data_IF_493372612311
#
_entry.id   IF_493372612311
#
_cell.length_a   1.000
_cell.length_b   1.000
_cell.length_c   1.000
_cell.angle_alpha   90.00
_cell.angle_beta   90.00
_cell.angle_gamma   90.00
#
_symmetry.space_group_name_H-M   'P 1'
#
loop_
_entity.id
_entity.type
_entity.pdbx_description
1 polymer ?
#
# COMPACT_ATOMS: atom_id res chain seq x y z
N UNK A 1 2.23 34.70 12.18
CA UNK A 1 2.67 33.79 12.39
C UNK A 1 3.66 33.66 11.48
N UNK A 2 3.26 33.38 10.18
CA UNK A 2 4.32 33.21 9.01
C UNK A 2 5.55 34.15 9.20
N UNK A 3 4.97 35.57 9.28
CA UNK A 3 5.77 36.89 9.28
C UNK A 3 6.59 36.82 10.61
N UNK A 4 6.57 35.98 11.39
CA UNK A 4 7.50 35.92 12.85
C UNK A 4 8.53 35.20 12.76
N UNK A 5 7.91 33.72 11.72
CA UNK A 5 9.19 32.54 11.59
C UNK A 5 10.29 32.88 10.22
N UNK A 6 9.57 33.93 9.25
CA UNK A 6 10.42 34.65 8.57
C UNK A 6 11.67 35.35 9.12
N UNK A 7 11.11 36.15 10.06
CA UNK A 7 11.81 36.92 10.97
C UNK A 7 13.42 36.82 12.03
N UNK A 8 12.61 35.31 12.54
CA UNK A 8 13.81 34.33 13.23
C UNK A 8 14.67 33.57 12.09
N UNK A 9 14.00 33.22 10.95
CA UNK A 9 15.24 32.40 10.04
C UNK A 9 16.06 33.53 9.29
N UNK A 10 16.05 35.03 9.42
CA UNK A 10 16.37 35.85 8.65
C UNK A 10 16.09 36.36 7.04
N UNK A 11 15.56 35.35 6.80
CA UNK A 11 15.04 35.11 5.23
C UNK A 11 13.67 35.36 4.65
N UNK A 12 12.99 35.47 3.54
CA UNK A 12 11.71 35.54 3.18
C UNK A 12 11.35 33.96 2.74
N UNK A 13 10.08 33.30 3.38
CA UNK A 13 9.42 31.92 2.97
C UNK A 13 8.78 31.93 1.88
N UNK A 14 8.15 33.02 1.70
CA UNK A 14 7.00 33.74 0.88
C UNK A 14 7.53 34.36 -0.14
N UNK A 15 7.12 34.62 -1.38
CA UNK A 15 6.75 35.57 -2.27
C UNK A 15 5.15 35.69 -2.61
N UNK A 16 4.92 37.07 -1.80
CA UNK A 16 3.67 37.48 -1.66
C UNK A 16 3.38 38.33 -3.27
N UNK A 17 2.30 38.43 -4.08
CA UNK A 17 1.90 39.84 -5.10
C UNK A 17 0.29 39.16 -4.46
N UNK A 18 -0.78 40.25 -5.10
CA UNK A 18 -1.79 40.28 -4.91
C UNK A 18 -2.88 39.21 -5.37
N UNK A 19 -2.28 37.96 -6.70
CA UNK A 19 -2.88 37.17 -6.93
C UNK A 19 -2.52 35.80 -7.03
N UNK A 20 -1.29 35.78 -5.98
CA UNK A 20 -0.18 34.91 -5.76
C UNK A 20 0.46 34.72 -4.52
N UNK A 21 0.65 33.34 -3.90
CA UNK A 21 1.38 32.94 -2.62
C UNK A 21 2.31 32.06 -3.41
N UNK A 22 3.50 32.11 -3.76
CA UNK A 22 4.70 30.83 -3.69
C UNK A 22 5.32 30.45 -2.81
N UNK A 23 6.19 29.92 -2.76
CA UNK A 23 7.37 29.46 -1.78
C UNK A 23 8.95 30.19 -2.60
N UNK A 24 9.58 31.02 -1.70
CA UNK A 24 11.34 30.87 -2.19
C UNK A 24 11.71 29.81 -1.84
N UNK A 25 13.12 30.02 -2.80
CA UNK A 25 13.74 28.45 -2.51
C UNK A 25 14.14 27.89 -1.13
N UNK A 26 13.96 28.88 0.25
CA UNK A 26 14.36 28.88 1.66
C UNK A 26 12.98 28.46 1.70
N UNK A 27 11.56 28.60 1.64
CA UNK A 27 10.43 28.21 1.94
C UNK A 27 10.35 26.83 1.63
N UNK A 28 10.89 26.72 -0.13
CA UNK A 28 10.18 25.49 -0.30
C UNK A 28 11.48 24.00 0.59
N UNK A 29 12.74 24.52 0.64
CA UNK A 29 13.93 23.97 1.75
C UNK A 29 13.48 23.60 2.53
N UNK A 30 12.35 24.73 3.77
CA UNK A 30 11.73 24.42 5.04
C UNK A 30 10.58 23.42 4.67
N UNK A 31 9.27 23.27 4.05
CA UNK A 31 8.56 22.85 3.58
C UNK A 31 8.92 20.71 3.24
N UNK A 32 9.80 21.16 2.73
CA UNK A 32 10.48 19.59 2.46
C UNK A 32 10.96 18.53 4.00
N UNK A 33 11.97 19.64 4.78
CA UNK A 33 12.36 19.52 5.57
C UNK A 33 11.64 19.56 6.52
N UNK A 34 11.11 20.17 7.27
CA UNK A 34 9.89 20.79 8.52
C UNK A 34 8.79 18.86 8.94
N UNK A 35 8.20 18.63 7.60
CA UNK A 35 7.28 17.36 7.81
C UNK A 35 7.89 16.32 9.35
N UNK A 36 9.01 15.75 8.84
CA UNK A 36 10.17 15.10 9.45
C UNK A 36 10.24 15.37 10.79
N UNK A 37 10.75 16.50 11.11
CA UNK A 37 10.89 17.14 12.30
C UNK A 37 9.79 17.03 12.95
N UNK A 38 8.75 17.79 12.69
CA UNK A 38 7.56 17.87 13.34
C UNK A 38 6.84 16.48 13.66
N UNK A 39 6.45 15.96 12.40
CA UNK A 39 6.57 14.19 12.87
C UNK A 39 7.04 13.97 13.95
N UNK A 40 8.64 13.75 14.25
CA UNK A 40 9.55 13.44 14.82
C UNK A 40 8.77 14.08 16.28
N UNK A 41 8.72 15.35 16.53
CA UNK A 41 8.30 16.12 17.74
C UNK A 41 6.93 15.46 18.48
N UNK A 42 6.13 14.63 17.23
CA UNK A 42 4.47 14.74 17.88
C UNK A 42 4.89 13.07 18.31
N UNK A 43 5.83 12.33 17.92
CA UNK A 43 6.00 10.99 18.23
C UNK A 43 6.55 11.19 19.96
N UNK A 44 7.53 12.15 20.02
CA UNK A 44 7.88 12.19 21.28
C UNK A 44 7.19 12.58 22.61
N UNK A 45 6.15 13.63 21.95
CA UNK A 45 5.00 13.90 23.10
C UNK A 45 3.96 12.69 23.07
N UNK A 46 3.88 12.21 22.28
CA UNK A 46 2.71 10.85 22.05
C UNK A 46 3.72 9.86 23.13
N UNK A 47 4.73 9.18 23.14
CA UNK A 47 5.90 8.57 23.69
C UNK A 47 5.18 9.13 25.18
N UNK A 48 6.16 9.72 25.79
CA UNK A 48 5.73 10.78 27.03
C UNK A 48 4.76 10.45 27.39
N UNK A 49 3.30 10.38 26.73
CA UNK A 49 1.95 10.63 27.22
C UNK A 49 1.96 9.17 27.55
N UNK A 50 2.06 8.40 26.55
CA UNK A 50 1.98 7.17 26.80
C UNK A 50 2.30 6.45 28.02
N UNK A 51 4.09 7.16 28.14
CA UNK A 51 4.71 6.33 29.30
C UNK A 51 3.71 6.97 30.55
N UNK A 52 3.22 8.16 30.63
CA UNK A 52 2.74 9.17 31.94
C UNK A 52 1.62 7.70 32.36
N UNK A 53 0.91 7.25 31.15
CA UNK A 53 -0.22 6.83 31.38
C UNK A 53 0.00 5.24 31.52
N UNK A 54 1.26 5.05 31.32
CA UNK A 54 1.59 3.19 31.48
C UNK A 54 1.35 2.50 30.25
N UNK A 55 0.90 3.20 29.27
CA UNK A 55 0.96 2.67 28.01
C UNK A 55 1.75 2.34 27.03
N UNK A 56 1.68 1.20 26.50
CA UNK A 56 2.52 1.03 25.28
C UNK A 56 2.60 2.00 24.11
N UNK A 57 1.89 3.00 24.02
CA UNK A 57 1.77 3.85 23.41
C UNK A 57 1.11 3.80 21.96
N UNK A 58 0.68 4.70 21.09
CA UNK A 58 0.48 4.23 19.44
C UNK A 58 1.00 4.00 18.64
N UNK A 59 1.06 2.77 17.63
CA UNK A 59 1.60 2.33 16.27
C UNK A 59 0.49 2.84 15.08
N UNK A 60 0.75 3.17 14.61
CA UNK A 60 0.81 4.09 13.11
C UNK A 60 1.31 3.04 12.03
N UNK A 61 0.58 2.34 11.29
CA UNK A 61 0.49 1.52 10.24
C UNK A 61 -0.38 1.70 8.94
N UNK A 62 0.64 2.40 8.08
CA UNK A 62 0.02 2.52 6.47
C UNK A 62 0.16 1.52 5.57
N UNK A 63 -1.34 1.32 5.09
CA UNK A 63 -1.11 0.20 4.35
C UNK A 63 -1.44 0.43 2.57
N UNK A 64 -1.31 0.19 1.69
CA UNK A 64 -1.85 -0.25 0.30
C UNK A 64 -3.59 -0.29 0.10
N UNK A 65 -4.44 -0.01 -0.11
CA UNK A 65 -5.93 -0.91 -0.42
C UNK A 65 -5.72 -2.08 -0.62
N UNK A 66 -5.23 -2.14 -1.76
CA UNK A 66 -4.66 -3.82 -1.88
C UNK A 66 -4.34 -5.10 -1.21
N UNK A 67 -3.46 -4.41 -0.13
CA UNK A 67 -3.39 -5.25 1.32
C UNK A 67 -4.43 -5.34 2.21
N UNK A 68 -5.28 -4.13 2.14
CA UNK A 68 -6.43 -4.19 2.98
C UNK A 68 -7.42 -5.48 3.90
N UNK A 69 -7.61 -6.08 2.58
CA UNK A 69 -8.74 -6.84 2.56
C UNK A 69 -8.25 -8.77 3.46
N UNK A 70 -7.00 -8.33 3.42
CA UNK A 70 -6.44 -10.05 4.58
C UNK A 70 -5.03 -9.48 5.32
N UNK A 71 -3.97 -9.05 4.62
CA UNK A 71 -2.30 -9.17 4.53
C UNK A 71 -2.33 -7.77 6.01
N UNK A 72 -2.74 -6.93 5.96
CA UNK A 72 -2.86 -5.61 6.52
C UNK A 72 -3.62 -5.89 8.10
N UNK A 73 -5.19 -6.19 8.03
CA UNK A 73 -5.89 -6.66 8.84
C UNK A 73 -5.41 -7.83 10.29
N UNK A 74 -4.74 -8.83 9.09
CA UNK A 74 -4.10 -9.79 9.70
C UNK A 74 -3.03 -10.01 10.82
N UNK A 75 -1.95 -8.65 10.03
CA UNK A 75 -0.98 -8.04 10.98
C UNK A 75 -1.34 -7.03 12.22
N UNK A 76 -2.67 -6.31 12.02
CA UNK A 76 -2.65 -5.74 13.04
C UNK A 76 -3.40 -6.02 14.25
N UNK A 77 -4.34 -7.35 14.09
CA UNK A 77 -4.69 -7.82 14.88
C UNK A 77 -3.95 -9.19 15.44
N UNK A 78 -2.60 -9.41 15.01
CA UNK A 78 -1.25 -9.99 15.53
C UNK A 78 -0.47 -9.08 16.81
N UNK A 79 -0.84 -8.00 16.23
CA UNK A 79 -0.09 -6.98 17.19
C UNK A 79 -0.88 -6.51 17.97
N UNK A 80 -2.10 -6.76 18.14
CA UNK A 80 -2.73 -5.84 18.92
C UNK A 80 -2.93 -7.05 19.99
N UNK A 81 -3.29 -8.38 19.56
CA UNK A 81 -3.23 -9.62 21.01
C UNK A 81 -2.50 -9.86 21.14
N UNK A 82 -0.68 -9.14 20.62
CA UNK A 82 0.32 -9.48 21.33
C UNK A 82 0.99 -8.56 22.63
N UNK A 83 0.10 -7.82 22.17
CA UNK A 83 0.65 -6.18 23.54
C UNK A 83 -0.59 -5.58 24.12
N UNK A 84 -1.13 -5.80 25.08
CA UNK A 84 -1.62 -5.45 25.83
C UNK A 84 -1.48 -3.74 26.29
N UNK A 85 -2.28 -2.80 25.79
CA UNK A 85 -2.06 -1.41 26.10
C UNK A 85 -1.40 -1.07 24.75
N UNK A 86 -1.06 -1.43 23.78
CA UNK A 86 -0.82 -1.07 22.33
C UNK A 86 -1.84 -0.74 21.77
N UNK A 87 -2.23 0.75 21.38
CA UNK A 87 -3.20 0.98 20.38
C UNK A 87 -2.33 1.08 18.64
N UNK A 88 -3.53 0.14 18.25
CA UNK A 88 -2.71 0.13 16.65
C UNK A 88 -3.84 0.94 15.55
N UNK A 89 -3.60 1.89 15.11
CA UNK A 89 -3.72 2.78 14.11
C UNK A 89 -3.70 2.35 12.68
N UNK A 90 -4.28 2.03 11.83
CA UNK A 90 -4.23 1.41 10.57
C UNK A 90 -4.73 2.72 9.45
N UNK A 91 -4.09 2.88 8.69
CA UNK A 91 -4.39 4.08 7.80
C UNK A 91 -4.31 3.48 6.06
N UNK A 92 -5.48 3.70 5.28
CA UNK A 92 -5.42 3.35 3.75
C UNK A 92 -4.63 4.80 3.48
N UNK A 93 -3.76 4.06 2.33
CA UNK A 93 -2.50 5.68 1.51
C UNK A 93 -2.31 4.74 0.64
N UNK A 94 -1.96 5.79 -0.87
CA UNK A 94 -1.61 5.37 -1.63
C UNK A 94 -0.22 4.87 -1.64
N UNK A 95 -0.28 3.87 -2.79
CA UNK A 95 0.97 3.39 -2.43
C UNK A 95 2.56 4.26 -2.49
N UNK A 96 2.59 5.01 -3.46
CA UNK A 96 3.95 5.68 -3.27
C UNK A 96 4.20 6.64 -2.50
N UNK A 97 3.24 7.16 -1.30
CA UNK A 97 3.20 7.55 0.01
C UNK A 97 3.75 6.97 0.89
N UNK A 98 3.76 5.69 0.92
CA UNK A 98 3.68 4.64 2.07
C UNK A 98 5.05 4.65 2.60
N UNK A 99 5.95 4.52 1.42
CA UNK A 99 7.71 4.95 1.81
C UNK A 99 8.20 5.95 2.05
N UNK A 100 8.18 7.39 1.97
CA UNK A 100 8.20 8.71 2.12
C UNK A 100 7.49 8.73 3.56
N UNK A 101 6.19 8.27 4.16
CA UNK A 101 5.61 8.50 5.25
C UNK A 101 6.48 7.42 6.22
N UNK A 102 7.01 6.47 5.99
CA UNK A 102 7.33 5.97 7.07
C UNK A 102 9.29 6.61 7.08
N UNK A 103 9.65 6.97 6.15
CA UNK A 103 11.32 7.53 6.22
C UNK A 103 11.01 9.07 6.85
N UNK A 104 9.69 9.84 6.67
CA UNK A 104 9.71 10.99 7.40
C UNK A 104 9.23 10.53 8.73
N UNK A 105 8.61 9.67 9.09
CA UNK A 105 8.52 9.13 10.62
C UNK A 105 6.33 9.36 10.81
N UNK A 106 5.55 9.77 9.80
CA UNK A 106 4.37 9.71 9.69
C UNK A 106 3.49 8.48 9.99
N UNK A 107 4.14 7.62 9.96
CA UNK A 107 3.85 6.22 10.39
C UNK A 107 5.05 5.36 10.60
N UNK A 108 4.54 4.27 11.51
CA UNK A 108 5.91 3.73 12.14
C UNK A 108 6.09 2.56 11.27
N UNK A 109 5.45 1.95 10.07
CA UNK A 109 5.51 0.70 9.66
C UNK A 109 4.70 1.11 8.55
N UNK A 110 4.68 0.55 6.68
CA UNK A 110 4.03 -0.04 5.88
C UNK A 110 3.88 -1.19 5.68
N UNK A 111 2.68 -1.34 4.77
CA UNK A 111 2.58 -2.25 4.11
C UNK A 111 2.07 -2.47 2.76
N UNK A 112 3.19 -2.34 1.68
CA UNK A 112 2.58 -2.64 0.20
C UNK A 112 3.08 -3.67 -0.32
N UNK A 113 1.91 -3.90 -1.66
CA UNK A 113 1.96 -4.48 -2.57
C UNK A 113 3.43 -4.68 -4.04
N UNK A 114 3.88 -4.95 -4.08
CA UNK A 114 5.14 -4.49 -4.61
C UNK A 114 6.58 -4.12 -3.97
N UNK A 115 7.18 -4.18 -5.01
CA UNK A 115 8.84 -3.72 -4.06
C UNK A 115 8.93 -2.05 -4.69
N UNK A 116 7.98 -1.40 -4.18
CA UNK A 116 8.49 0.89 -4.13
C UNK A 116 9.44 0.95 -3.81
N UNK A 117 9.57 1.89 -4.73
CA UNK A 117 11.08 2.40 -4.43
C UNK A 117 10.87 3.09 -2.69
N UNK A 118 11.94 3.65 -2.69
CA UNK A 118 12.25 4.36 -1.29
C UNK A 118 13.54 4.64 -0.85
N UNK A 119 13.65 5.97 -0.44
CA UNK A 119 14.91 6.20 0.27
C UNK A 119 14.70 6.26 1.95
N UNK A 120 16.04 5.77 2.89
CA UNK A 120 15.39 5.97 4.01
C UNK A 120 14.84 4.54 5.00
N UNK A 121 14.22 3.70 3.92
CA UNK A 121 13.59 2.78 4.33
C UNK A 121 14.27 1.25 4.20
N UNK A 122 13.72 -0.09 4.78
CA UNK A 122 13.82 -1.61 4.85
C UNK A 122 12.71 -2.14 4.00
N UNK A 123 12.65 -2.82 3.69
CA UNK A 123 11.45 -3.68 3.16
C UNK A 123 12.07 -5.00 3.41
N UNK A 124 10.77 -5.90 4.01
CA UNK A 124 10.83 -6.93 4.18
C UNK A 124 10.09 -7.94 3.28
N UNK A 125 10.59 -9.09 2.97
CA UNK A 125 9.31 -9.86 2.30
C UNK A 125 8.12 -10.53 3.20
N UNK A 126 6.99 -10.03 3.26
CA UNK A 126 6.32 -10.64 4.37
C UNK A 126 5.58 -11.70 3.39
N UNK A 127 5.06 -11.53 2.22
CA UNK A 127 3.68 -12.45 1.44
C UNK A 127 4.35 -12.51 0.11
N UNK A 128 4.28 -13.44 -0.24
CA UNK A 128 4.16 -14.20 -2.11
C UNK A 128 2.33 -14.58 -2.45
N UNK A 129 1.81 -13.45 -2.90
CA UNK A 129 0.10 -13.82 -3.08
C UNK A 129 0.06 -14.53 -4.70
N UNK A 130 -0.34 -15.77 -4.77
CA UNK A 130 -0.90 -15.60 -6.24
C UNK A 130 -1.15 -15.16 -7.44
N UNK A 131 -1.13 -14.43 -8.57
CA UNK A 131 -2.21 -13.82 -9.60
C UNK A 131 -2.87 -14.18 -10.09
N UNK A 132 -3.83 -14.12 -10.18
CA UNK A 132 -5.31 -14.72 -11.05
C UNK A 132 -5.96 -13.05 -11.52
N UNK A 133 -6.94 -13.86 -12.20
CA UNK A 133 -7.80 -13.05 -12.84
C UNK A 133 -9.21 -12.78 -11.72
N UNK A 134 -10.57 -11.57 -11.48
CA UNK A 134 -11.23 -11.47 -11.03
C UNK A 134 -11.99 -10.99 -12.41
N UNK A 135 -13.31 -12.06 -12.12
CA UNK A 135 -14.33 -12.07 -13.23
C UNK A 135 -15.53 -12.36 -12.73
N UNK A 136 -16.99 -12.61 -13.56
CA UNK A 136 -18.18 -12.36 -13.13
C UNK A 136 -18.35 -13.77 -13.29
N UNK A 137 -18.97 -14.63 -12.26
CA UNK A 137 -19.41 -16.23 -12.00
C UNK A 137 -20.24 -16.94 -13.12
N UNK A 138 -20.79 -16.15 -14.07
CA UNK A 138 -21.16 -16.59 -15.20
C UNK A 138 -19.89 -16.37 -16.67
N UNK A 139 -18.93 -15.74 -16.08
CA UNK A 139 -18.18 -15.51 -17.24
C UNK A 139 -17.08 -16.83 -17.71
N UNK A 140 -17.54 -17.76 -19.02
CA UNK A 140 -17.10 -19.14 -19.82
C UNK A 140 -15.55 -19.52 -18.70
N UNK A 141 -14.33 -18.73 -18.58
CA UNK A 141 -13.32 -19.06 -17.99
C UNK A 141 -13.90 -19.07 -16.09
N UNK A 142 -14.93 -18.84 -16.04
CA UNK A 142 -15.16 -18.58 -14.21
C UNK A 142 -14.99 -20.25 -13.66
N UNK A 143 -15.82 -21.18 -14.75
CA UNK A 143 -15.56 -22.82 -14.95
C UNK A 143 -14.40 -23.69 -14.40
N UNK A 144 -13.36 -22.70 -15.30
CA UNK A 144 -11.95 -23.42 -14.55
C UNK A 144 -11.59 -23.39 -13.61
N UNK A 145 -10.89 -24.42 -13.07
CA UNK A 145 -10.17 -24.42 -11.54
C UNK A 145 -9.21 -22.99 -11.85
N UNK A 146 -8.20 -22.96 -12.84
CA UNK A 146 -6.59 -22.06 -13.38
C UNK A 146 -7.08 -21.48 -14.66
N UNK A 147 -6.98 -20.47 -15.38
CA UNK A 147 -6.66 -20.04 -16.49
C UNK A 147 -5.81 -19.71 -17.14
N UNK A 148 -5.79 -20.25 -18.05
CA UNK A 148 -4.37 -19.98 -18.80
C UNK A 148 -4.31 -18.70 -19.68
N UNK A 149 -2.76 -17.73 -19.28
CA UNK A 149 -2.50 -16.10 -19.52
C UNK A 149 -3.01 -15.90 -21.39
N UNK A 150 -3.10 -16.73 -21.89
CA UNK A 150 -3.82 -16.49 -23.30
C UNK A 150 -5.22 -16.24 -23.38
N UNK A 151 -5.59 -16.88 -22.22
CA UNK A 151 -7.03 -17.28 -22.27
C UNK A 151 -8.01 -16.60 -21.86
N UNK A 152 -7.06 -15.67 -20.69
CA UNK A 152 -7.61 -14.14 -20.13
C UNK A 152 -7.37 -13.11 -20.96
N UNK A 153 -6.14 -13.16 -21.88
CA UNK A 153 -5.49 -11.86 -22.75
C UNK A 153 -6.36 -11.80 -24.10
N UNK A 154 -7.39 -12.80 -24.50
CA UNK A 154 -8.52 -12.28 -24.97
C UNK A 154 -9.62 -11.82 -25.01
N UNK A 155 -9.77 -11.35 -23.75
CA UNK A 155 -10.82 -10.54 -22.97
C UNK A 155 -10.20 -8.98 -22.63
N UNK A 156 -10.91 -7.81 -22.65
CA UNK A 156 -10.65 -6.45 -22.23
C UNK A 156 -10.00 -6.87 -20.79
N UNK A 157 -8.82 -6.38 -20.31
CA UNK A 157 -8.14 -6.61 -19.12
C UNK A 157 -7.99 -5.12 -18.42
N UNK A 158 -9.06 -4.85 -17.24
CA UNK A 158 -8.75 -3.75 -16.22
C UNK A 158 -7.19 -3.93 -15.54
N UNK A 159 -6.95 -2.62 -15.46
CA UNK A 159 -5.63 -2.33 -14.84
C UNK A 159 -6.07 -1.46 -13.88
N UNK A 160 -5.01 -1.53 -12.57
CA UNK A 160 -5.24 -0.27 -11.62
C UNK A 160 -4.32 0.64 -12.33
N UNK A 161 -4.92 2.14 -11.85
CA UNK A 161 -4.50 3.20 -12.13
C UNK A 161 -2.79 2.87 -11.98
N UNK A 162 -2.03 3.43 -13.28
CA UNK A 162 -0.51 3.33 -13.08
C UNK A 162 0.13 4.38 -12.06
N UNK A 163 -0.98 5.93 -12.07
CA UNK A 163 -0.65 6.91 -10.81
C UNK A 163 -0.42 6.68 -9.48
N UNK A 164 -1.78 5.54 -9.29
CA UNK A 164 -1.95 5.27 -7.84
C UNK A 164 -0.51 4.02 -7.71
N UNK A 165 -0.49 3.17 -8.71
CA UNK A 165 0.44 2.15 -7.89
C UNK A 165 1.36 1.68 -9.36
N UNK A 166 2.20 2.76 -9.57
CA UNK A 166 3.01 2.07 -10.81
C UNK A 166 3.66 0.88 -10.88
N UNK A 167 3.98 0.06 -10.08
CA UNK A 167 4.78 -1.20 -9.95
C UNK A 167 3.79 -2.63 -10.30
N UNK A 168 2.65 -2.23 -9.83
CA UNK A 168 1.57 -3.32 -9.52
C UNK A 168 0.78 -2.81 -11.23
N UNK A 169 0.70 -1.86 -11.89
CA UNK A 169 0.61 -2.03 -12.87
C UNK A 169 1.20 -2.36 -14.21
N UNK A 170 2.81 -1.97 -14.07
CA UNK A 170 3.51 -2.19 -14.79
C UNK A 170 4.00 -4.07 -14.51
N UNK A 171 3.61 -4.35 -13.29
CA UNK A 171 3.79 -6.32 -13.37
C UNK A 171 3.10 -6.77 -13.74
N UNK A 172 1.68 -6.54 -13.44
CA UNK A 172 0.39 -6.98 -14.30
C UNK A 172 -0.18 -6.81 -15.53
N UNK A 173 0.65 -5.83 -16.16
CA UNK A 173 1.09 -5.81 -17.55
C UNK A 173 1.76 -6.38 -18.58
N UNK A 174 2.88 -6.75 -17.81
CA UNK A 174 3.98 -7.52 -18.24
C UNK A 174 3.40 -9.02 -18.47
N UNK A 175 2.90 -9.97 -17.42
CA UNK A 175 2.13 -10.96 -17.33
C UNK A 175 1.71 -11.31 -18.74
N UNK A 176 1.21 -10.22 -19.87
CA UNK A 176 0.41 -10.40 -21.13
C UNK A 176 1.36 -9.84 -21.86
N UNK A 177 2.80 -9.49 -21.91
CA UNK A 177 3.15 -8.86 -22.94
C UNK A 177 3.40 -9.75 -24.09
N UNK A 178 3.66 -11.07 -24.27
CA UNK A 178 4.05 -11.83 -25.50
C UNK A 178 2.75 -13.01 -25.68
N UNK A 179 1.52 -12.45 -24.67
CA UNK A 179 0.08 -13.32 -25.25
C UNK A 179 -0.33 -12.87 -26.88
N UNK A 180 -0.73 -13.95 -27.20
CA UNK A 180 -1.69 -13.76 -28.79
C UNK A 180 -3.21 -14.57 -28.34
N UNK A 181 -4.03 -13.41 -28.45
CA UNK A 181 -4.06 -12.19 -28.78
C UNK A 181 -3.40 -11.01 -28.28
N UNK A 182 -3.18 -10.15 -28.31
CA UNK A 182 -2.33 -8.73 -27.23
C UNK A 182 -3.62 -8.80 -26.69
N UNK A 183 -3.60 -8.42 -25.40
CA UNK A 183 -4.78 -7.81 -24.45
C UNK A 183 -5.17 -6.61 -24.89
N UNK A 184 -6.29 -6.11 -24.79
CA UNK A 184 -7.30 -4.83 -24.77
C UNK A 184 -6.91 -4.50 -22.99
N UNK A 185 -6.29 -3.59 -22.71
CA UNK A 185 -5.59 -2.90 -21.49
C UNK A 185 -6.85 -1.48 -21.08
N UNK A 186 -7.87 -1.77 -20.08
CA UNK A 186 -8.24 -0.15 -19.61
C UNK A 186 -8.24 0.30 -18.24
N UNK A 187 -8.00 1.70 -17.77
CA UNK A 187 -7.99 1.76 -16.57
C UNK A 187 -9.49 2.67 -16.31
N UNK A 188 -10.25 2.04 -15.16
CA UNK A 188 -11.40 2.82 -15.10
C UNK A 188 -11.23 4.21 -14.74
N UNK A 189 -12.37 4.96 -14.93
CA UNK A 189 -12.07 6.88 -14.80
C UNK A 189 -11.90 7.05 -13.42
N UNK A 190 -12.36 6.18 -12.32
CA UNK A 190 -12.44 5.88 -11.31
C UNK A 190 -11.93 4.81 -10.40
N UNK A 191 -10.82 5.37 -9.63
CA UNK A 191 -9.39 4.51 -9.42
C UNK A 191 -9.93 3.10 -8.28
N UNK A 192 -11.26 3.56 -7.99
CA UNK A 192 -11.67 2.44 -6.87
C UNK A 192 -13.34 3.02 -6.89
N UNK A 193 -13.71 1.97 -7.67
CA UNK A 193 -15.45 1.62 -8.34
C UNK A 193 -15.63 0.29 -7.29
N UNK A 194 -16.48 0.50 -6.36
CA UNK A 194 -16.89 -0.75 -5.32
C UNK A 194 -17.68 -1.18 -6.27
N UNK A 195 -18.52 -0.65 -7.12
CA UNK A 195 -19.57 -1.49 -7.73
C UNK A 195 -19.02 -2.77 -8.60
N UNK A 196 -17.10 -2.36 -9.25
CA UNK A 196 -17.55 -3.15 -9.70
C UNK A 196 -17.81 -3.77 -11.37
N UNK A 197 -18.75 -2.77 -11.56
CA UNK A 197 -20.01 -2.74 -12.72
C UNK A 197 -19.30 -3.35 -13.90
N UNK A 198 -18.16 -3.47 -14.24
CA UNK A 198 -17.64 -3.25 -15.95
C UNK A 198 -17.09 -4.69 -15.75
N UNK A 199 -16.79 -5.08 -14.61
CA UNK A 199 -16.51 -6.97 -14.13
C UNK A 199 -17.71 -7.70 -14.25
N UNK A 200 -18.94 -7.07 -13.22
CA UNK A 200 -20.05 -7.97 -13.69
C UNK A 200 -20.81 -7.84 -15.45
N UNK A 201 -20.64 -7.37 -16.07
CA UNK A 201 -21.06 -7.36 -17.07
C UNK A 201 -20.92 -8.38 -18.17
N UNK A 202 -19.48 -9.59 -17.50
CA UNK A 202 -19.20 -10.65 -18.36
C UNK A 202 -18.07 -10.73 -19.55
N UNK A 203 -17.65 -9.80 -19.49
CA UNK A 203 -16.92 -9.25 -20.31
C UNK A 203 -15.73 -8.91 -20.30
N UNK A 204 -15.30 -8.17 -19.40
CA UNK A 204 -13.63 -7.97 -18.79
C UNK A 204 -13.41 -8.64 -17.48
N UNK A 205 -12.07 -8.55 -17.60
CA UNK A 205 -11.63 -9.26 -16.35
C UNK A 205 -10.37 -8.55 -15.75
N UNK A 206 -10.19 -8.57 -14.27
CA UNK A 206 -8.74 -7.91 -13.57
C UNK A 206 -8.02 -8.53 -13.11
N UNK A 207 -6.88 -8.92 -13.21
CA UNK A 207 -5.93 -9.04 -12.88
C UNK A 207 -5.41 -8.54 -11.68
N UNK A 208 -5.59 -9.77 -10.93
CA UNK A 208 -5.54 -9.54 -9.01
C UNK A 208 -4.82 -10.55 -8.11
N UNK A 209 -4.70 -9.94 -7.02
CA UNK A 209 -3.99 -11.25 -6.27
C UNK A 209 -4.91 -12.20 -5.80
N UNK A 210 -4.94 -12.66 -4.92
CA UNK A 210 -5.54 -13.89 -4.01
C UNK A 210 -6.55 -12.77 -3.16
N UNK A 211 -6.11 -12.48 -2.85
CA UNK A 211 -6.82 -11.38 -1.19
C UNK A 211 -7.97 -10.97 -2.27
N UNK A 212 -8.30 -10.73 -3.72
CA UNK A 212 -9.49 -10.31 -4.27
C UNK A 212 -10.55 -11.16 -3.97
N UNK A 213 -10.20 -12.74 -3.42
CA UNK A 213 -11.38 -13.55 -2.89
C UNK A 213 -12.03 -12.89 -1.87
N UNK A 214 -11.29 -12.38 -0.74
CA UNK A 214 -11.96 -12.11 0.50
C UNK A 214 -12.79 -10.90 0.37
N UNK A 215 -12.43 -9.94 -0.23
CA UNK A 215 -13.20 -8.77 -0.69
C UNK A 215 -14.26 -8.81 -2.19
N UNK A 216 -14.62 -10.18 -2.31
CA UNK A 216 -15.39 -10.39 -3.72
C UNK A 216 -16.75 -10.05 -3.57
N UNK A 217 -17.08 -8.60 -3.99
CA UNK A 217 -18.54 -8.49 -4.42
C UNK A 217 -19.39 -9.52 -4.80
N UNK A 218 -20.84 -9.96 -4.67
CA UNK A 218 -21.56 -10.56 -5.24
C UNK A 218 -21.77 -10.41 -6.71
N UNK A 219 -21.73 -11.88 -7.23
CA UNK A 219 -21.32 -12.32 -8.44
C UNK A 219 -20.10 -12.09 -9.64
N UNK A 220 -19.22 -12.26 -8.53
CA UNK A 220 -17.51 -12.09 -8.89
C UNK A 220 -17.30 -13.37 -8.07
N UNK A 221 -16.11 -13.72 -9.12
CA UNK A 221 -15.23 -14.97 -8.56
C UNK A 221 -13.82 -14.61 -8.85
N UNK A 222 -12.77 -15.36 -8.72
CA UNK A 222 -11.50 -15.26 -8.61
C UNK A 222 -10.93 -16.42 -9.29
N UNK A 223 -10.10 -16.56 -10.23
CA UNK A 223 -9.57 -17.98 -10.49
C UNK A 223 -7.98 -17.56 -10.61
N UNK A 224 -7.11 -18.45 -10.49
CA UNK A 224 -5.68 -18.06 -10.81
C UNK A 224 -4.96 -18.31 -11.46
N UNK A 225 -4.20 -17.62 -12.52
CA UNK A 225 -3.24 -17.89 -13.48
C UNK A 225 -2.37 -18.42 -14.13
N UNK A 226 -2.50 -19.61 -14.27
CA UNK A 226 -1.61 -20.95 -14.72
C UNK A 226 -0.20 -20.20 -14.96
N UNK A 227 1.01 -20.63 -14.00
CA UNK A 227 2.47 -20.18 -14.30
C UNK A 227 2.63 -18.59 -14.01
N UNK A 228 1.31 -17.81 -13.17
CA UNK A 228 2.41 -16.58 -13.27
C UNK A 228 2.94 -16.21 -12.26
N UNK A 229 3.35 -15.44 -12.29
CA UNK A 229 4.80 -15.12 -10.59
C UNK A 229 3.44 -14.53 -10.17
N UNK A 230 4.38 -14.76 -8.85
CA UNK A 230 3.49 -14.45 -7.27
C UNK A 230 3.90 -12.46 -7.36
N UNK A 231 2.26 -11.76 -6.69
CA UNK A 231 2.69 -10.65 -5.95
C UNK A 231 3.38 -10.78 -5.08
N UNK A 232 4.05 -9.86 -4.94
CA UNK A 232 4.98 -9.74 -3.52
C UNK A 232 4.40 -8.51 -2.71
N UNK A 233 4.15 -8.81 -1.41
CA UNK A 233 3.79 -7.63 -0.88
C UNK A 233 4.66 -7.83 0.63
N UNK A 234 4.91 -6.61 1.16
CA UNK A 234 6.31 -6.04 1.99
C UNK A 234 6.13 -5.24 3.30
N UNK A 235 6.52 -5.46 4.51
CA UNK A 235 6.26 -4.59 5.60
C UNK A 235 7.52 -3.78 5.08
N UNK A 236 7.46 -2.65 5.14
CA UNK A 236 8.55 -1.51 5.22
C UNK A 236 8.59 -0.72 6.40
N UNK A 237 9.47 -0.74 7.07
CA UNK A 237 10.24 -0.07 7.84
C UNK A 237 10.90 0.97 8.18
N UNK A 238 11.35 1.87 9.05
CA UNK A 238 12.61 2.61 8.88
C UNK A 238 13.91 2.11 8.56
N UNK A 239 14.72 2.90 8.01
CA UNK A 239 16.31 2.55 7.69
C UNK A 239 16.98 2.14 9.60
N UNK A 240 17.11 2.86 10.56
CA UNK A 240 16.79 3.27 11.83
C UNK A 240 16.06 2.28 12.34
N UNK A 241 16.09 1.14 12.79
CA UNK A 241 14.93 0.27 13.31
C UNK A 241 14.72 0.93 15.13
N UNK A 242 14.34 1.04 15.59
CA UNK A 242 13.79 1.32 16.88
C UNK A 242 13.52 -0.23 17.62
N UNK A 243 13.47 -0.49 19.27
CA UNK A 243 13.05 -1.58 19.92
C UNK A 243 11.48 -2.05 19.40
N UNK A 244 10.83 -0.82 19.00
CA UNK A 244 9.20 -1.26 18.25
C UNK A 244 9.33 -1.51 17.18
N UNK A 245 10.24 -1.32 16.10
CA UNK A 245 10.00 -1.63 14.97
C UNK A 245 11.30 -2.91 14.78
N UNK A 246 11.73 -3.31 15.65
CA UNK A 246 12.62 -4.97 15.63
C UNK A 246 11.32 -5.65 16.02
N UNK A 247 10.04 -5.20 16.98
CA UNK A 247 8.91 -5.79 17.09
C UNK A 247 8.33 -6.26 16.29
N UNK A 248 7.67 -5.51 15.87
CA UNK A 248 6.85 -5.45 14.77
C UNK A 248 7.40 -6.14 13.45
N UNK A 249 8.61 -6.58 13.01
CA UNK A 249 9.41 -7.62 12.16
C UNK A 249 9.48 -8.75 12.78
N UNK A 250 9.37 -8.74 13.76
CA UNK A 250 9.51 -9.99 14.36
C UNK A 250 7.84 -10.77 14.66
N UNK A 251 7.05 -10.44 15.43
CA UNK A 251 5.38 -10.34 14.93
C UNK A 251 5.10 -10.93 13.37
N UNK A 252 5.41 -9.82 12.21
CA UNK A 252 5.17 -10.46 10.83
C UNK A 252 5.96 -11.57 10.74
N UNK A 253 7.50 -11.88 10.81
CA UNK A 253 7.73 -12.74 10.26
C UNK A 253 7.01 -14.20 11.04
N UNK A 254 6.59 -14.29 12.41
CA UNK A 254 5.94 -15.07 12.83
C UNK A 254 5.00 -15.49 12.41
N UNK A 255 3.69 -14.95 12.13
CA UNK A 255 2.39 -14.10 11.11
C UNK A 255 2.60 -15.03 9.77
N UNK A 256 4.15 -14.61 8.98
CA UNK A 256 3.73 -14.77 7.93
C UNK A 256 4.50 -16.70 8.24
N UNK A 257 4.94 -17.25 8.89
CA UNK A 257 5.15 -18.67 8.68
C UNK A 257 3.80 -19.22 9.35
N UNK A 258 3.15 -18.96 10.31
CA UNK A 258 2.49 -19.39 10.78
C UNK A 258 0.87 -19.25 9.33
N UNK A 259 0.71 -18.36 8.99
CA UNK A 259 0.28 -18.29 7.96
C UNK A 259 0.49 -18.73 6.47
N UNK A 260 1.88 -19.79 6.45
CA UNK A 260 2.29 -19.93 5.10
C UNK A 260 2.57 -19.20 4.22
N UNK A 261 2.67 -17.61 4.12
CA UNK A 261 2.46 -16.70 3.25
C UNK A 261 4.04 -16.29 2.74
N UNK A 262 4.58 -16.80 3.03
CA UNK A 262 6.52 -17.22 2.32
C UNK A 262 6.55 -19.19 1.87
N UNK A 263 7.02 -19.60 1.04
CA UNK A 263 7.21 -20.60 1.05
C UNK A 263 8.43 -20.76 1.51
N UNK A 264 8.55 -22.64 2.32
CA UNK A 264 9.40 -23.17 3.07
C UNK A 264 11.13 -23.06 2.21
#
# INVERSE_FOLDING_TARGET
RMRRLEAELGTALLVRNTRSVVLTTAGAALAESAPPALAALDRAWDTARSAAAGELGTLRIGYSLSVGAETAPALVDRLIRGNSGLEVGAVPMATPEISPAVADGRIDAGITRGEQPGRGVRRFLLRRARIGVQLAQHHPLAEHPEIEIADAAAYPLRLPDREANPVIHDQLSALFRDSRPHPRFHTPAVSFDMSQRDLRDGVTLAPAGEAAVMAQPAGLTWRPLRGAPSLTIHLVLPREQSPLHRRIRAVAKTLAHELHWLPD
#
